data_IF_039348079608
#
_entry.id   IF_039348079608
#
_cell.length_a   1.000
_cell.length_b   1.000
_cell.length_c   1.000
_cell.angle_alpha   90.00
_cell.angle_beta   90.00
_cell.angle_gamma   90.00
#
_symmetry.space_group_name_H-M   'P 1'
#
loop_
_entity.id
_entity.type
_entity.pdbx_description
1 polymer ?
#
# COMPACT_ATOMS: atom_id res chain seq x y z
N UNK A 1 16.64 23.27 0.17
CA UNK A 1 15.90 22.01 1.34
C UNK A 1 17.63 21.70 1.82
N UNK A 2 16.98 20.48 3.15
CA UNK A 2 17.56 19.67 4.00
C UNK A 2 18.34 18.98 2.78
N UNK A 3 20.18 18.63 3.18
CA UNK A 3 20.40 17.34 3.08
C UNK A 3 19.78 16.20 2.82
N UNK A 4 19.20 15.97 3.80
CA UNK A 4 18.14 14.95 3.78
C UNK A 4 17.37 14.71 2.95
N UNK A 5 16.15 15.97 2.49
CA UNK A 5 14.98 16.16 1.62
C UNK A 5 15.78 15.69 0.49
N UNK A 6 17.11 16.11 0.05
CA UNK A 6 17.85 16.09 -1.17
C UNK A 6 17.97 14.43 -1.19
N UNK A 7 18.64 13.55 -0.01
CA UNK A 7 18.65 12.27 -0.33
C UNK A 7 17.37 11.53 -0.47
N UNK A 8 16.63 12.01 0.34
CA UNK A 8 15.08 11.33 0.25
C UNK A 8 14.84 11.43 -1.52
N UNK A 9 14.85 12.25 -1.70
CA UNK A 9 14.05 12.79 -2.95
C UNK A 9 14.59 11.65 -4.15
N UNK A 10 16.42 11.64 -4.10
CA UNK A 10 16.43 11.05 -4.82
C UNK A 10 16.51 9.42 -4.61
N UNK A 11 16.62 8.93 -3.37
CA UNK A 11 16.09 7.77 -3.01
C UNK A 11 14.72 7.35 -3.97
N UNK A 12 13.78 8.13 -3.87
CA UNK A 12 12.40 7.83 -3.87
C UNK A 12 12.38 7.37 -5.12
N UNK A 13 13.02 8.55 -6.13
CA UNK A 13 12.65 8.41 -7.79
C UNK A 13 13.78 7.72 -8.08
N UNK A 14 15.03 7.35 -7.44
CA UNK A 14 15.57 5.95 -7.96
C UNK A 14 15.00 4.81 -7.97
N UNK A 15 14.17 4.87 -6.59
CA UNK A 15 13.34 3.26 -6.56
C UNK A 15 12.21 3.08 -7.80
N UNK A 16 11.25 4.47 -7.99
CA UNK A 16 10.45 5.01 -8.77
C UNK A 16 10.79 4.25 -10.02
N UNK A 17 12.22 4.98 -10.60
CA UNK A 17 12.74 4.72 -12.04
C UNK A 17 13.19 3.06 -12.02
N UNK A 18 13.72 2.61 -11.36
CA UNK A 18 13.89 1.25 -11.10
C UNK A 18 12.93 0.07 -11.17
N UNK A 19 11.61 0.82 -10.54
CA UNK A 19 10.48 -0.12 -10.79
C UNK A 19 9.89 -0.36 -12.04
N UNK A 20 9.65 0.90 -12.64
CA UNK A 20 9.01 1.25 -13.95
C UNK A 20 10.43 0.41 -15.16
N UNK A 21 11.02 0.55 -14.64
CA UNK A 21 12.22 -0.40 -15.60
C UNK A 21 11.81 -1.42 -15.73
N UNK A 22 12.43 -2.60 -14.13
CA UNK A 22 11.99 -3.23 -14.67
C UNK A 22 10.74 -4.04 -14.81
N UNK A 23 9.64 -3.50 -14.65
CA UNK A 23 8.49 -3.15 -15.01
C UNK A 23 8.11 -3.53 -16.54
N UNK A 24 8.66 -2.61 -17.14
CA UNK A 24 9.16 -2.93 -18.89
C UNK A 24 9.64 -3.52 -19.14
N UNK A 25 10.74 -4.01 -18.46
CA UNK A 25 11.34 -5.27 -18.87
C UNK A 25 10.63 -6.43 -19.00
N UNK A 26 9.88 -6.62 -17.85
CA UNK A 26 8.44 -7.85 -17.73
C UNK A 26 8.11 -7.75 -18.84
N UNK A 27 7.24 -6.54 -19.28
CA UNK A 27 6.59 -6.64 -20.28
C UNK A 27 6.69 -6.83 -21.73
N UNK A 28 7.79 -6.45 -21.63
CA UNK A 28 8.69 -6.76 -22.80
C UNK A 28 8.70 -8.39 -23.49
N UNK A 29 9.40 -8.68 -22.39
CA UNK A 29 9.44 -10.45 -22.19
C UNK A 29 8.46 -11.10 -22.21
N UNK A 30 7.57 -10.45 -21.61
CA UNK A 30 6.32 -11.49 -21.92
C UNK A 30 5.55 -10.94 -22.71
N UNK A 31 5.41 -9.40 -23.84
CA UNK A 31 5.30 -9.71 -25.48
C UNK A 31 6.45 -10.35 -26.42
N UNK A 32 7.36 -10.33 -26.15
CA UNK A 32 8.21 -11.07 -27.25
C UNK A 32 7.98 -13.11 -27.11
N UNK A 33 7.72 -13.67 -25.90
CA UNK A 33 7.02 -14.90 -26.02
C UNK A 33 5.29 -14.81 -25.73
N UNK A 34 4.55 -14.47 -26.01
CA UNK A 34 3.36 -13.99 -26.05
C UNK A 34 2.83 -15.15 -27.55
N UNK A 35 3.57 -15.30 -28.28
CA UNK A 35 2.63 -16.31 -29.17
C UNK A 35 3.70 -17.62 -28.89
N UNK A 36 4.27 -18.45 -28.66
CA UNK A 36 4.69 -19.74 -28.07
C UNK A 36 4.29 -20.22 -26.67
N UNK A 37 3.25 -20.98 -26.70
CA UNK A 37 3.85 -21.49 -25.58
C UNK A 37 5.09 -22.82 -25.57
N UNK A 38 5.71 -22.55 -23.91
CA UNK A 38 6.66 -22.69 -23.68
C UNK A 38 6.26 -24.68 -24.03
N UNK A 39 7.61 -25.27 -24.15
CA UNK A 39 7.67 -26.26 -24.35
C UNK A 39 6.85 -27.20 -22.90
N UNK A 40 7.21 -26.87 -21.70
CA UNK A 40 6.49 -27.15 -20.65
C UNK A 40 4.95 -27.19 -20.30
N UNK A 41 4.50 -26.70 -21.09
CA UNK A 41 3.12 -26.14 -20.74
C UNK A 41 2.52 -27.01 -21.89
N UNK A 42 3.16 -27.18 -23.14
CA UNK A 42 2.25 -28.10 -24.33
C UNK A 42 1.52 -28.90 -23.63
N UNK A 43 -0.03 -28.73 -24.13
CA UNK A 43 -1.20 -30.26 -23.99
C UNK A 43 -1.64 -29.66 -22.14
N UNK A 44 -1.47 -28.78 -21.69
CA UNK A 44 -1.82 -28.48 -20.02
C UNK A 44 -2.60 -27.26 -20.39
N UNK A 45 -2.24 -26.56 -21.08
CA UNK A 45 -2.62 -24.98 -21.15
C UNK A 45 -2.48 -25.41 -22.86
N UNK A 46 -4.02 -24.73 -23.36
CA UNK A 46 -4.58 -24.45 -24.66
C UNK A 46 -4.21 -22.90 -25.09
N UNK A 47 -3.96 -22.70 -26.20
CA UNK A 47 -3.39 -21.56 -26.40
C UNK A 47 -4.15 -20.47 -26.56
N UNK A 48 -5.33 -20.26 -26.84
CA UNK A 48 -6.66 -19.34 -26.03
C UNK A 48 -6.65 -18.78 -24.94
N UNK A 49 -6.42 -19.69 -23.91
CA UNK A 49 -6.19 -19.42 -22.18
C UNK A 49 -4.77 -19.19 -22.14
N UNK A 50 -3.53 -19.50 -22.75
CA UNK A 50 -2.42 -18.56 -22.89
C UNK A 50 -2.59 -17.05 -23.32
N UNK A 51 -2.62 -17.25 -24.57
CA UNK A 51 -2.97 -15.61 -24.94
C UNK A 51 -3.66 -14.64 -23.96
N UNK A 52 -4.76 -15.11 -23.35
CA UNK A 52 -5.35 -14.63 -22.52
C UNK A 52 -4.70 -14.27 -20.70
N UNK A 53 -4.30 -15.01 -20.42
CA UNK A 53 -3.00 -14.83 -19.58
C UNK A 53 -1.76 -14.05 -20.04
N UNK A 54 -1.72 -13.66 -20.85
CA UNK A 54 -0.78 -12.74 -21.51
C UNK A 54 -1.22 -11.45 -21.42
N UNK A 55 -2.56 -11.78 -22.19
CA UNK A 55 -3.07 -9.90 -22.33
C UNK A 55 -3.53 -9.90 -20.67
N UNK A 56 -3.60 -10.05 -19.82
CA UNK A 56 -3.82 -10.30 -18.35
C UNK A 56 -2.97 -9.27 -17.40
N UNK A 57 -2.06 -10.82 -18.07
CA UNK A 57 -0.21 -9.97 -16.91
C UNK A 57 -0.09 -8.89 -17.58
N UNK A 58 -0.60 -8.36 -19.18
CA UNK A 58 0.07 -6.84 -19.64
C UNK A 58 -0.87 -6.01 -19.01
N UNK A 59 -2.22 -6.11 -18.98
CA UNK A 59 -2.90 -5.17 -18.53
C UNK A 59 -2.72 -4.67 -17.81
N UNK A 60 -2.66 -5.88 -16.50
CA UNK A 60 -1.83 -5.84 -14.65
C UNK A 60 -0.99 -4.90 -14.71
N UNK A 61 -0.01 -5.09 -15.05
CA UNK A 61 1.30 -4.89 -15.20
C UNK A 61 1.12 -2.78 -15.66
N UNK A 62 0.47 -2.55 -16.38
CA UNK A 62 0.22 -1.85 -17.30
C UNK A 62 -0.74 -0.31 -16.12
N UNK A 63 -1.56 -1.29 -15.34
CA UNK A 63 -2.69 -0.48 -14.58
C UNK A 63 -1.39 -0.31 -13.09
N UNK A 64 -0.76 -1.33 -12.94
CA UNK A 64 0.12 -1.07 -11.83
C UNK A 64 1.24 -0.13 -11.74
N UNK A 65 1.53 0.12 -12.91
CA UNK A 65 2.37 1.01 -13.49
C UNK A 65 2.09 2.57 -13.03
N UNK A 66 0.92 2.58 -13.50
CA UNK A 66 -0.13 3.96 -13.21
C UNK A 66 -0.10 4.26 -12.11
N UNK A 67 -0.44 3.15 -11.14
CA UNK A 67 -0.73 3.44 -9.96
C UNK A 67 0.33 3.49 -8.86
N UNK A 68 1.71 2.75 -9.11
CA UNK A 68 2.73 3.19 -8.50
C UNK A 68 3.32 4.16 -9.40
N UNK A 69 3.05 5.27 -10.09
CA UNK A 69 3.58 6.71 -10.58
C UNK A 69 2.40 7.73 -9.61
N UNK A 70 1.31 7.60 -9.30
CA UNK A 70 0.26 8.06 -8.78
C UNK A 70 0.62 7.91 -7.37
N UNK A 71 1.29 6.86 -6.37
CA UNK A 71 1.62 6.81 -5.41
C UNK A 71 3.03 7.09 -4.68
N UNK A 72 3.77 7.06 -5.89
CA UNK A 72 5.17 8.42 -5.80
C UNK A 72 4.62 9.35 -5.86
N UNK A 73 3.65 9.77 -6.71
CA UNK A 73 3.88 11.60 -6.85
C UNK A 73 3.10 12.04 -5.73
N UNK A 74 1.66 11.35 -4.89
CA UNK A 74 1.44 11.46 -4.08
C UNK A 74 2.35 11.59 -2.92
N UNK A 75 3.04 10.98 -2.61
CA UNK A 75 4.54 10.36 -1.51
C UNK A 75 4.87 12.07 -1.56
N UNK A 76 5.38 12.35 -3.14
CA UNK A 76 6.34 13.73 -3.01
C UNK A 76 5.34 14.53 -2.33
N UNK A 77 4.11 14.65 -3.13
CA UNK A 77 3.45 15.93 -2.81
C UNK A 77 3.10 16.01 -1.44
N UNK A 78 2.82 15.15 -0.18
CA UNK A 78 2.53 15.43 0.76
C UNK A 78 3.71 15.18 1.94
N UNK A 79 4.90 15.11 1.30
CA UNK A 79 6.18 14.76 2.03
C UNK A 79 6.75 16.15 1.47
N UNK A 80 6.84 17.12 0.53
CA UNK A 80 7.38 18.46 0.71
C UNK A 80 6.37 19.57 0.12
N UNK A 81 5.00 19.24 0.28
CA UNK A 81 4.08 20.16 0.23
C UNK A 81 4.03 21.08 1.90
N UNK A 82 4.14 20.61 3.02
CA UNK A 82 4.37 20.87 3.98
C UNK A 82 2.52 20.91 4.87
N UNK A 83 1.99 20.02 3.64
CA UNK A 83 0.69 19.53 4.08
C UNK A 83 0.35 19.11 5.70
N UNK A 84 1.55 18.27 5.95
CA UNK A 84 1.83 17.11 6.73
C UNK A 84 2.08 17.86 7.85
N UNK A 85 3.22 18.68 8.20
CA UNK A 85 3.51 19.69 9.20
C UNK A 85 1.79 20.84 9.92
N UNK A 86 1.51 21.28 8.55
CA UNK A 86 0.22 21.94 8.53
C UNK A 86 -0.86 21.64 9.79
N UNK A 87 -1.10 19.98 8.80
CA UNK A 87 -2.68 19.53 9.74
C UNK A 87 -1.96 18.73 11.02
N UNK A 88 -0.56 18.99 11.28
CA UNK A 88 -0.52 18.42 12.64
C UNK A 88 -0.56 19.40 13.32
N UNK A 89 0.16 20.70 13.01
CA UNK A 89 -0.15 21.99 13.80
C UNK A 89 -1.38 22.30 14.29
N UNK A 90 -2.64 21.89 13.10
CA UNK A 90 -3.55 22.12 13.85
C UNK A 90 -4.36 21.11 14.52
N UNK A 91 -3.97 19.81 14.27
CA UNK A 91 -4.71 18.92 14.86
C UNK A 91 -4.01 18.72 16.84
N UNK A 92 -2.78 19.09 16.55
CA UNK A 92 -2.24 19.71 18.23
C UNK A 92 -3.25 20.73 18.51
N UNK A 93 -3.15 21.93 17.95
CA UNK A 93 -3.67 22.96 18.48
C UNK A 93 -5.42 22.79 19.06
N UNK A 94 -5.83 21.50 18.54
CA UNK A 94 -7.52 21.45 18.49
C UNK A 94 -7.42 19.93 19.87
N UNK A 95 -6.29 19.64 20.01
CA UNK A 95 -6.56 17.75 20.67
C UNK A 95 -5.50 17.81 21.76
N UNK A 96 -4.33 18.95 21.49
CA UNK A 96 -3.28 18.55 22.62
C UNK A 96 -2.61 18.19 22.09
N UNK A 97 -1.14 17.63 22.57
CA UNK A 97 -0.08 16.43 23.07
C UNK A 97 0.09 15.51 23.55
N UNK A 98 -1.14 15.04 23.38
CA UNK A 98 -1.11 13.48 24.42
C UNK A 98 -1.14 11.96 23.57
N UNK A 99 -0.59 11.05 23.91
CA UNK A 99 0.13 9.85 22.88
C UNK A 99 -1.33 9.65 22.58
N UNK A 100 -2.50 9.77 22.69
CA UNK A 100 -3.89 9.26 21.97
C UNK A 100 -3.76 10.38 21.32
N UNK A 101 -3.77 11.89 21.30
CA UNK A 101 -3.92 12.80 20.19
C UNK A 101 -2.89 11.96 19.07
N UNK A 102 -1.86 12.00 19.33
CA UNK A 102 -0.57 11.78 18.39
C UNK A 102 -0.72 10.17 17.81
N UNK A 103 -1.45 9.18 18.49
CA UNK A 103 -1.91 8.67 17.83
C UNK A 103 -2.99 8.49 16.30
N UNK A 104 -3.86 9.56 17.42
CA UNK A 104 -5.30 9.78 16.47
C UNK A 104 -4.20 10.43 14.96
N UNK A 105 -3.56 11.49 15.28
CA UNK A 105 -3.01 11.95 14.03
C UNK A 105 -2.78 10.99 13.12
N UNK A 106 -1.93 9.92 13.66
CA UNK A 106 -1.03 9.17 12.48
C UNK A 106 -2.03 8.36 12.53
N UNK A 107 -3.39 7.75 12.53
CA UNK A 107 -4.21 6.67 12.57
C UNK A 107 -4.77 7.52 11.13
N UNK A 108 -5.82 9.01 11.56
CA UNK A 108 -6.35 9.33 10.89
C UNK A 108 -5.47 9.55 8.99
N UNK A 109 -4.38 10.35 9.53
CA UNK A 109 -3.37 10.51 8.57
C UNK A 109 -3.64 9.17 7.55
N UNK A 110 -3.07 8.23 7.98
CA UNK A 110 -3.29 6.74 7.38
C UNK A 110 -4.37 6.45 6.51
N UNK A 111 -5.88 6.47 7.10
CA UNK A 111 -6.97 6.50 6.70
C UNK A 111 -6.99 7.75 5.61
N UNK A 112 -6.68 8.79 5.85
CA UNK A 112 -6.94 9.71 4.73
C UNK A 112 -6.21 9.31 3.45
N UNK A 113 -4.69 8.81 3.56
CA UNK A 113 -3.87 7.83 2.27
C UNK A 113 -4.46 7.13 1.74
N UNK A 114 -5.44 6.14 2.56
CA UNK A 114 -5.95 4.70 2.20
C UNK A 114 -7.33 4.97 1.30
N UNK A 115 -7.92 6.06 1.41
CA UNK A 115 -8.79 6.87 1.02
C UNK A 115 -8.59 7.22 -0.52
N UNK A 116 -7.35 7.84 -0.65
CA UNK A 116 -7.15 8.20 -1.96
C UNK A 116 -6.66 7.34 -2.99
N UNK A 117 -6.06 5.87 -2.21
CA UNK A 117 -5.94 4.42 -3.25
C UNK A 117 -7.09 4.21 -3.66
N UNK A 118 -8.11 4.12 -3.02
CA UNK A 118 -9.35 3.60 -3.59
C UNK A 118 -10.22 3.14 -4.77
N UNK A 119 -9.98 4.62 -5.38
CA UNK A 119 -10.36 5.11 -6.61
C UNK A 119 -9.05 3.68 -7.59
N UNK A 120 -8.51 3.29 -7.24
CA UNK A 120 -7.83 2.26 -8.00
C UNK A 120 -7.79 0.94 -7.59
N UNK A 121 -7.95 0.60 -6.64
CA UNK A 121 -8.51 -0.85 -5.94
C UNK A 121 -9.88 -0.73 -6.18
N UNK A 122 -11.14 0.28 -6.39
CA UNK A 122 -12.10 -0.31 -7.14
C UNK A 122 -12.05 -0.38 -8.52
N UNK A 123 -11.26 0.68 -9.29
CA UNK A 123 -10.91 -0.09 -10.91
C UNK A 123 -10.38 -1.36 -11.23
N UNK A 124 -9.57 -1.66 -10.42
CA UNK A 124 -8.56 -2.93 -10.21
C UNK A 124 -9.48 -4.27 -10.44
N UNK A 125 -10.45 -4.17 -9.52
CA UNK A 125 -11.74 -5.24 -8.86
C UNK A 125 -12.65 -5.32 -10.07
N UNK A 126 -13.49 -4.36 -10.64
CA UNK A 126 -14.83 -3.96 -11.48
C UNK A 126 -14.62 -3.53 -12.88
N UNK A 127 -13.39 -3.33 -13.12
CA UNK A 127 -12.42 -3.08 -15.09
C UNK A 127 -11.52 -3.98 -15.12
N UNK A 128 -10.99 -4.17 -14.21
CA UNK A 128 -9.47 -4.86 -14.43
C UNK A 128 -9.99 -6.70 -14.62
N UNK A 129 -10.21 -6.58 -12.99
CA UNK A 129 -10.50 -8.00 -12.79
C UNK A 129 -11.85 -9.04 -13.82
N UNK A 130 -12.56 -8.20 -13.69
CA UNK A 130 -14.09 -8.00 -14.41
C UNK A 130 -14.09 -8.53 -15.77
N UNK A 131 -12.90 -7.23 -17.09
CA UNK A 131 -12.49 -7.75 -18.15
C UNK A 131 -12.10 -8.99 -18.56
N UNK A 132 -11.18 -9.82 -17.62
CA UNK A 132 -10.84 -10.87 -17.64
C UNK A 132 -12.13 -12.09 -16.85
N UNK A 133 -13.10 -11.68 -16.66
CA UNK A 133 -13.78 -12.43 -16.10
C UNK A 133 -13.08 -13.40 -14.49
N UNK A 134 -12.19 -12.67 -14.05
CA UNK A 134 -11.89 -12.84 -12.72
C UNK A 134 -12.67 -12.48 -11.10
N UNK A 135 -13.11 -11.66 -11.68
CA UNK A 135 -14.36 -10.82 -10.58
C UNK A 135 -14.99 -11.59 -9.78
N UNK A 136 -14.81 -12.20 -9.00
CA UNK A 136 -15.73 -12.64 -8.20
C UNK A 136 -16.59 -12.19 -6.90
N UNK A 137 -16.49 -10.53 -6.85
CA UNK A 137 -16.86 -10.14 -5.62
C UNK A 137 -18.07 -8.90 -6.62
N UNK A 138 -19.05 -8.88 -5.35
CA UNK A 138 -20.21 -7.62 -5.69
C UNK A 138 -19.38 -6.32 -5.12
N UNK A 139 -19.81 -5.61 -5.57
CA UNK A 139 -19.87 -4.35 -4.98
C UNK A 139 -20.04 -4.08 -3.55
N UNK A 140 -21.12 -4.33 -2.70
CA UNK A 140 -21.81 -4.90 -1.69
C UNK A 140 -20.71 -5.54 -1.10
N UNK A 141 -20.00 -6.12 -1.18
CA UNK A 141 -18.95 -7.17 -0.40
C UNK A 141 -17.51 -6.34 -0.46
N UNK A 142 -17.36 -6.05 -1.53
CA UNK A 142 -16.19 -4.88 -1.59
C UNK A 142 -16.50 -3.89 -0.54
N UNK A 143 -16.98 -3.19 -0.21
CA UNK A 143 -17.34 -2.29 0.71
C UNK A 143 -17.45 -2.60 1.66
N UNK A 144 -18.18 -3.52 2.75
CA UNK A 144 -18.53 -4.24 3.29
C UNK A 144 -16.92 -4.64 4.17
N UNK A 145 -16.15 -5.19 2.99
CA UNK A 145 -14.62 -5.89 3.45
C UNK A 145 -13.90 -4.82 3.67
N UNK A 146 -13.76 -3.20 2.90
CA UNK A 146 -13.55 -1.87 3.27
C UNK A 146 -13.75 -1.36 4.68
N UNK A 147 -14.72 -1.92 5.05
CA UNK A 147 -15.77 -0.97 6.13
C UNK A 147 -15.34 -2.19 7.47
N UNK A 148 -14.64 -3.14 7.39
CA UNK A 148 -14.46 -4.42 8.31
C UNK A 148 -13.24 -3.86 8.50
N UNK A 149 -12.55 -4.26 7.28
CA UNK A 149 -11.03 -3.78 7.82
C UNK A 149 -10.76 -2.45 8.27
N UNK A 150 -11.22 -1.52 8.35
CA UNK A 150 -11.34 0.16 8.61
C UNK A 150 -11.74 -0.52 10.33
N UNK A 151 -12.54 -1.13 10.62
CA UNK A 151 -13.23 -1.25 11.85
C UNK A 151 -11.90 -2.24 12.43
N UNK A 152 -11.59 -3.31 11.58
CA UNK A 152 -10.36 -4.08 12.30
C UNK A 152 -9.14 -3.09 13.07
N UNK A 153 -8.67 -2.22 11.47
CA UNK A 153 -7.40 -1.02 12.16
C UNK A 153 -8.17 -0.54 13.27
N UNK A 154 -9.35 0.16 13.50
CA UNK A 154 -9.30 1.13 14.45
C UNK A 154 -9.67 0.49 15.96
N UNK A 155 -9.99 -1.07 15.80
CA UNK A 155 -9.96 -1.81 16.88
C UNK A 155 -8.80 -2.02 17.53
N UNK A 156 -7.97 -2.49 16.58
CA UNK A 156 -6.52 -3.52 16.99
C UNK A 156 -5.43 -2.36 16.88
N UNK A 157 -5.27 -1.77 15.67
CA UNK A 157 -4.20 -1.10 14.82
C UNK A 157 -4.09 0.21 15.81
N UNK A 158 -5.56 1.55 15.90
CA UNK A 158 -5.24 2.05 16.87
C UNK A 158 -4.78 2.07 18.23
N UNK A 159 -5.48 1.22 19.21
CA UNK A 159 -4.68 0.56 20.61
C UNK A 159 -2.98 0.31 20.45
N UNK A 160 -2.79 -1.09 19.67
CA UNK A 160 -1.81 -1.21 19.17
C UNK A 160 -0.53 -0.24 18.89
N UNK A 161 -0.63 1.09 18.44
CA UNK A 161 0.23 2.23 17.96
C UNK A 161 -0.11 3.28 19.01
N UNK A 162 -0.82 3.32 19.94
CA UNK A 162 -1.40 4.63 20.88
C UNK A 162 -0.14 3.54 22.09
N UNK A 163 -0.53 1.97 22.59
CA UNK A 163 0.92 1.49 23.11
C UNK A 163 2.07 1.66 22.75
N UNK A 164 2.66 1.73 21.33
CA UNK A 164 3.64 1.90 21.16
C UNK A 164 4.32 3.42 21.33
N UNK A 165 3.72 4.03 20.81
CA UNK A 165 3.92 5.76 21.41
C UNK A 165 3.68 5.72 23.07
N UNK A 166 3.32 4.94 23.57
CA UNK A 166 2.70 5.34 25.37
C UNK A 166 4.42 4.29 25.65
N UNK A 167 4.80 3.04 25.01
CA UNK A 167 6.28 2.81 25.54
C UNK A 167 7.47 3.61 25.61
N UNK A 168 7.34 4.42 24.51
CA UNK A 168 8.34 5.63 24.13
C UNK A 168 8.21 5.86 25.56
N UNK A 169 7.00 6.77 25.67
CA UNK A 169 7.29 7.45 27.03
C UNK A 169 7.75 6.94 27.83
N UNK A 170 7.41 5.55 28.67
CA UNK A 170 7.57 4.60 29.75
C UNK A 170 9.12 4.37 29.99
N UNK A 171 9.77 3.49 28.85
CA UNK A 171 10.96 2.73 28.65
C UNK A 171 12.36 3.64 27.95
N UNK A 172 12.56 4.93 28.17
CA UNK A 172 13.15 5.83 27.55
C UNK A 172 14.20 5.33 26.42
N UNK A 173 15.49 5.21 26.92
CA UNK A 173 16.40 4.95 25.76
C UNK A 173 16.07 3.42 24.96
N UNK A 174 15.47 2.81 26.04
CA UNK A 174 15.49 1.49 25.63
C UNK A 174 13.75 0.51 25.23
N UNK A 175 13.43 1.62 24.93
CA UNK A 175 11.69 1.60 24.12
C UNK A 175 11.51 0.96 22.54
N UNK A 176 12.19 0.99 21.97
CA UNK A 176 12.75 0.12 20.91
C UNK A 176 12.46 -1.73 21.49
N UNK A 177 13.27 -1.70 22.32
CA UNK A 177 13.10 -3.75 22.47
C UNK A 177 11.74 -3.65 22.57
N UNK A 178 10.96 -2.66 23.77
CA UNK A 178 9.66 -3.27 24.03
C UNK A 178 8.81 -3.09 22.85
N UNK A 179 8.84 -2.06 22.13
CA UNK A 179 7.72 -2.13 21.06
C UNK A 179 8.20 -3.28 20.52
N UNK A 180 9.28 -3.63 19.93
CA UNK A 180 9.40 -4.55 19.09
C UNK A 180 8.96 -6.17 19.75
N UNK A 181 9.05 -6.08 20.92
CA UNK A 181 8.71 -7.41 21.46
C UNK A 181 6.96 -7.24 21.44
N UNK A 182 6.43 -6.32 21.95
CA UNK A 182 5.06 -6.30 21.97
C UNK A 182 4.11 -5.88 20.55
N UNK A 183 5.37 -5.29 19.19
CA UNK A 183 4.93 -5.81 17.67
C UNK A 183 5.10 -7.41 17.35
N UNK A 184 5.97 -7.86 17.77
CA UNK A 184 6.17 -9.48 17.86
C UNK A 184 4.93 -10.43 18.32
N UNK A 185 4.83 -10.12 19.44
CA UNK A 185 3.58 -10.54 19.93
C UNK A 185 2.71 -10.45 19.66
N UNK A 186 1.82 -9.39 19.42
CA UNK A 186 0.76 -8.73 18.20
C UNK A 186 0.58 -9.78 16.81
N UNK A 187 1.50 -9.61 16.26
CA UNK A 187 1.81 -10.30 15.01
C UNK A 187 2.01 -11.65 15.31
N UNK A 188 2.47 -12.31 16.23
CA UNK A 188 2.49 -14.25 16.60
C UNK A 188 0.72 -14.47 16.88
N UNK A 189 0.01 -13.19 17.51
CA UNK A 189 -1.06 -13.76 18.13
C UNK A 189 -2.36 -13.51 17.11
N UNK A 190 -2.08 -12.62 16.43
CA UNK A 190 -3.07 -12.11 14.52
C UNK A 190 -2.80 -13.66 13.78
N UNK A 191 -1.26 -14.37 14.01
CA UNK A 191 -1.03 -15.44 12.67
C UNK A 191 -1.80 -16.62 13.43
N UNK A 192 -1.66 -16.61 14.74
CA UNK A 192 -2.57 -17.78 15.57
C UNK A 192 -4.21 -18.02 16.04
N UNK A 193 -4.87 -17.17 15.58
CA UNK A 193 -6.18 -16.39 15.47
C UNK A 193 -6.73 -16.42 14.17
#
# INVERSE_FOLDING_TARGET
>A
MSPFAIIALILILARAITELWLSRLNQRHVRGNANEVPPAFRGIIDETTYRRSIDYTLAKSRFGDIANVFDVVLLIAVLFSGVLPWAFARFSASFGNSTLALAGFLFITGVALSILALPFAWYAQFKLEERFGFNTTSVKTWLLDRVKGFLLALLLGYPLLALVLKLIEWTGANWWLWAAAVVIAFQLLMLLV
#
